data_IF_891020709372
#
_entry.id   IF_891020709372
#
_cell.length_a   1.000
_cell.length_b   1.000
_cell.length_c   1.000
_cell.angle_alpha   90.00
_cell.angle_beta   90.00
_cell.angle_gamma   90.00
#
_symmetry.space_group_name_H-M   'P 1'
#
loop_
_entity.id
_entity.type
_entity.pdbx_description
1 polymer ?
#
# COMPACT_ATOMS: atom_id res chain seq x y z
N UNK A 1 1.29 -11.56 1.92
CA UNK A 1 2.07 -11.04 1.95
C UNK A 1 2.87 -10.37 3.31
N UNK A 2 3.85 -10.65 2.99
CA UNK A 2 4.46 -9.47 4.52
C UNK A 2 5.38 -9.54 4.16
N UNK A 3 6.32 -8.30 3.63
CA UNK A 3 7.58 -7.89 3.23
C UNK A 3 7.78 -7.04 4.05
N UNK A 4 9.27 -7.79 4.96
CA UNK A 4 9.94 -7.27 6.04
C UNK A 4 10.71 -5.81 6.03
N UNK A 5 10.25 -5.09 4.63
CA UNK A 5 11.44 -3.80 4.66
C UNK A 5 9.86 -2.96 4.75
N UNK A 6 8.97 -3.36 4.22
CA UNK A 6 7.72 -2.34 4.12
C UNK A 6 7.37 -1.92 5.68
N UNK A 7 7.55 -0.64 5.95
CA UNK A 7 6.76 0.02 7.65
C UNK A 7 5.36 0.12 7.54
N UNK A 8 5.22 1.08 6.09
CA UNK A 8 3.15 1.04 6.18
C UNK A 8 2.79 1.22 5.11
N UNK A 9 1.56 0.91 4.31
CA UNK A 9 1.50 1.00 3.18
C UNK A 9 0.09 2.72 3.57
N UNK A 10 0.92 3.42 2.21
CA UNK A 10 -0.18 4.88 2.17
C UNK A 10 -1.20 4.79 1.30
N UNK A 11 -1.33 3.82 0.57
CA UNK A 11 -2.31 4.13 -0.21
C UNK A 11 -2.52 2.55 -1.01
N UNK A 12 -3.42 2.21 -0.76
CA UNK A 12 -3.77 0.68 -2.16
C UNK A 12 -4.91 1.53 -2.82
N UNK A 13 -4.80 1.32 -3.94
CA UNK A 13 -5.97 1.39 -5.17
C UNK A 13 -5.94 0.42 -5.75
N UNK A 14 -7.09 -0.65 -5.69
CA UNK A 14 -7.20 -1.57 -7.15
C UNK A 14 -8.19 -0.79 -7.97
N UNK A 15 -7.91 -0.74 -9.21
CA UNK A 15 -8.97 0.01 -10.61
C UNK A 15 -9.22 -1.11 -11.23
N UNK A 16 -10.60 -1.54 -11.54
CA UNK A 16 -11.16 -2.40 -12.56
C UNK A 16 -11.74 -2.13 -13.67
N UNK A 17 -10.71 -2.46 -14.44
CA UNK A 17 -11.22 -1.78 -16.07
C UNK A 17 -11.38 -2.90 -16.71
N UNK A 18 -12.87 -3.68 -17.57
CA UNK A 18 -13.42 -4.55 -17.91
C UNK A 18 -13.27 -5.94 -17.27
N UNK A 19 -12.41 -6.69 -17.80
CA UNK A 19 -11.58 -8.01 -17.07
C UNK A 19 -10.28 -7.86 -16.22
N UNK A 20 -9.68 -6.44 -16.32
CA UNK A 20 -8.23 -6.12 -15.57
C UNK A 20 -8.22 -5.69 -15.11
N UNK A 21 -7.42 -5.46 -14.05
CA UNK A 21 -6.95 -4.62 -12.40
C UNK A 21 -5.97 -3.97 -12.69
N UNK A 22 -5.83 -2.90 -12.67
CA UNK A 22 -4.98 -1.63 -12.49
C UNK A 22 -4.45 -1.55 -10.95
N UNK A 23 -3.36 -1.98 -10.42
CA UNK A 23 -3.17 -1.70 -8.86
C UNK A 23 -1.79 -0.25 -8.63
N UNK A 24 -2.59 0.57 -7.78
CA UNK A 24 -1.60 1.58 -7.47
C UNK A 24 -0.93 1.42 -5.87
N UNK A 25 0.28 0.97 -5.66
CA UNK A 25 0.59 0.76 -4.50
C UNK A 25 1.62 2.27 -3.96
N UNK A 26 1.37 2.76 -2.39
CA UNK A 26 2.35 3.85 -2.03
C UNK A 26 2.72 3.27 -0.82
N UNK A 27 4.17 3.09 -0.51
CA UNK A 27 4.52 2.17 0.83
C UNK A 27 5.74 3.18 1.34
N UNK A 28 5.55 3.29 2.38
CA UNK A 28 6.71 3.70 3.37
C UNK A 28 8.20 2.65 3.63
N UNK A 29 8.99 3.28 3.20
CA UNK A 29 10.67 2.71 3.68
C UNK A 29 11.24 3.53 4.50
N UNK A 30 12.46 2.49 5.06
CA UNK A 30 13.69 3.11 5.61
C UNK A 30 14.59 3.97 4.93
N UNK A 31 14.39 5.22 5.40
CA UNK A 31 14.88 6.32 4.73
C UNK A 31 16.64 6.15 4.68
N UNK A 32 17.65 5.18 5.41
CA UNK A 32 18.80 5.16 5.46
C UNK A 32 18.96 3.81 4.49
N UNK A 33 18.17 3.34 3.42
CA UNK A 33 18.48 2.23 1.91
C UNK A 33 18.74 3.08 1.18
N UNK A 34 20.18 2.72 0.38
CA UNK A 34 19.82 3.12 -1.28
C UNK A 34 18.63 2.99 -2.04
N UNK A 35 18.63 3.46 -2.93
CA UNK A 35 17.97 3.91 -3.89
C UNK A 35 17.91 1.59 -4.49
N UNK A 36 18.97 1.58 -4.62
CA UNK A 36 19.50 0.23 -5.46
C UNK A 36 18.52 -0.85 -3.98
N UNK A 37 18.45 -0.86 -2.90
CA UNK A 37 17.64 -1.72 -2.03
C UNK A 37 15.95 -1.12 -2.24
N UNK A 38 15.76 -0.21 -2.39
CA UNK A 38 14.51 0.55 -2.93
C UNK A 38 13.75 -0.09 -4.11
N UNK A 39 14.95 -0.20 -5.13
CA UNK A 39 14.35 -0.75 -6.50
C UNK A 39 14.30 -2.70 -6.32
N UNK A 40 15.15 -3.09 -5.11
CA UNK A 40 15.13 -4.59 -4.95
C UNK A 40 13.51 -5.18 -3.89
N UNK A 41 13.10 -4.07 -3.66
CA UNK A 41 12.04 -4.12 -2.69
C UNK A 41 10.73 -3.90 -3.89
N UNK A 42 10.74 -2.77 -4.41
CA UNK A 42 9.79 -2.74 -5.79
C UNK A 42 10.13 -3.96 -6.36
N UNK A 43 10.21 -4.74 -6.86
CA UNK A 43 10.76 -6.16 -7.31
C UNK A 43 9.90 -7.06 -7.09
N UNK A 44 10.45 -7.33 -5.73
CA UNK A 44 9.56 -8.50 -4.50
C UNK A 44 7.79 -7.71 -4.61
N UNK A 45 7.93 -7.02 -4.58
CA UNK A 45 5.73 -6.06 -4.05
C UNK A 45 5.73 -6.15 -5.92
N UNK A 46 5.86 -5.93 -6.85
CA UNK A 46 5.39 -6.26 -8.40
C UNK A 46 5.72 -7.57 -8.67
N UNK A 47 6.38 -8.35 -8.20
CA UNK A 47 6.43 -10.01 -8.36
C UNK A 47 5.24 -10.30 -7.70
N UNK A 48 4.82 -9.81 -6.24
CA UNK A 48 3.98 -10.94 -5.75
C UNK A 48 2.34 -10.30 -6.61
N UNK A 49 2.62 -9.12 -6.71
CA UNK A 49 0.89 -7.88 -7.24
C UNK A 49 0.64 -8.49 -8.11
N UNK A 50 1.66 -9.08 -9.52
CA UNK A 50 1.05 -9.22 -10.19
C UNK A 50 0.86 -10.85 -10.82
N UNK A 51 1.16 -11.39 -10.13
CA UNK A 51 0.85 -12.81 -9.96
C UNK A 51 -0.91 -13.15 -10.11
N UNK A 52 -1.21 -11.83 -9.18
CA UNK A 52 -2.66 -12.16 -8.73
C UNK A 52 -3.55 -12.20 -10.67
N UNK A 53 -4.27 -12.70 -9.91
CA UNK A 53 -5.13 -13.42 -11.48
C UNK A 53 -6.30 -11.86 -12.34
N UNK A 54 -5.45 -11.29 -13.19
CA UNK A 54 -5.75 -10.13 -14.37
C UNK A 54 -5.37 -9.20 -13.63
N UNK A 55 -4.32 -9.01 -12.86
CA UNK A 55 -4.15 -7.98 -13.01
C UNK A 55 -2.92 -7.83 -14.07
N UNK A 56 -3.02 -6.33 -15.00
CA UNK A 56 -2.34 -6.20 -16.06
C UNK A 56 -1.46 -4.93 -15.54
N UNK A 57 -1.46 -4.48 -14.62
CA UNK A 57 -0.72 -3.29 -14.56
C UNK A 57 -0.77 -2.92 -13.05
N UNK A 58 0.66 -2.57 -11.81
CA UNK A 58 0.97 -2.17 -11.30
C UNK A 58 2.53 -0.90 -11.20
N UNK A 59 1.69 0.14 -10.04
CA UNK A 59 2.22 1.34 -9.95
C UNK A 59 2.75 1.03 -8.45
N UNK A 60 4.08 1.19 -8.42
CA UNK A 60 4.55 1.23 -6.92
C UNK A 60 5.37 2.58 -6.76
N UNK A 61 5.40 3.10 -5.52
CA UNK A 61 5.28 4.50 -5.10
C UNK A 61 6.05 4.18 -3.65
N UNK A 62 6.93 4.68 -3.25
CA UNK A 62 7.84 4.74 -2.36
C UNK A 62 8.00 6.12 -1.22
N UNK A 63 7.95 6.52 0.08
CA UNK A 63 8.17 7.48 0.69
C UNK A 63 8.93 6.95 2.16
N UNK A 64 9.28 8.35 2.73
CA UNK A 64 10.03 7.59 3.46
C UNK A 64 8.93 7.69 5.13
N UNK A 65 9.35 6.40 5.91
CA UNK A 65 8.61 6.32 7.10
C UNK A 65 8.90 7.25 8.14
N UNK A 66 7.49 7.89 8.18
CA UNK A 66 7.36 9.20 9.45
C UNK A 66 7.09 8.37 10.55
N UNK A 67 6.43 7.26 10.85
CA UNK A 67 6.13 6.44 12.02
C UNK A 67 4.70 6.83 12.35
N UNK A 68 3.84 7.05 11.72
CA UNK A 68 2.57 7.35 11.77
C UNK A 68 1.59 6.15 10.56
N UNK A 69 1.17 5.48 11.77
CA UNK A 69 0.12 4.48 10.88
C UNK A 69 -0.69 5.59 10.61
N UNK A 70 -1.12 5.21 8.98
CA UNK A 70 -1.77 5.84 8.12
C UNK A 70 -3.50 5.48 8.82
N UNK A 71 -3.06 4.02 8.32
CA UNK A 71 -4.96 3.67 8.75
C UNK A 71 -5.81 3.33 10.16
N UNK A 72 -4.39 3.56 10.90
CA UNK A 72 -5.39 3.76 12.58
C UNK A 72 -6.16 5.12 12.79
N UNK A 73 -6.20 6.15 12.48
CA UNK A 73 -6.40 7.60 12.48
C UNK A 73 -8.20 7.83 11.38
N UNK A 74 -7.80 6.53 10.27
CA UNK A 74 -9.02 6.38 9.41
C UNK A 74 -10.17 5.56 10.00
N UNK A 75 -9.77 4.04 11.38
CA UNK A 75 -10.66 3.45 11.39
C UNK A 75 -11.13 4.31 12.88
N UNK A 76 -10.45 4.85 13.92
CA UNK A 76 -11.19 5.75 14.85
C UNK A 76 -12.04 6.49 14.36
N UNK A 77 -11.69 7.19 13.05
CA UNK A 77 -12.81 8.25 12.69
C UNK A 77 -13.84 7.27 12.03
N UNK A 78 -13.85 6.30 11.77
CA UNK A 78 -15.10 6.02 10.92
C UNK A 78 -16.09 4.78 12.04
N UNK A 79 -15.47 4.72 13.54
CA UNK A 79 -15.46 4.05 14.19
C UNK A 79 -16.82 4.75 14.77
N UNK A 80 -16.33 6.36 15.54
CA UNK A 80 -16.66 7.20 15.81
C UNK A 80 -18.05 7.99 15.18
N UNK A 81 -17.74 7.99 14.01
CA UNK A 81 -19.22 8.05 12.78
C UNK A 81 -20.65 7.45 12.83
N UNK A 82 -19.97 6.00 12.87
CA UNK A 82 -20.59 4.96 13.32
C UNK A 82 -21.10 4.76 14.41
N UNK A 83 -21.14 5.71 16.03
CA UNK A 83 -21.58 5.68 16.82
C UNK A 83 -22.79 6.75 16.98
N UNK A 84 -22.51 7.76 16.48
CA UNK A 84 -23.06 8.93 15.93
C UNK A 84 -24.26 8.61 15.60
N UNK A 85 -23.90 7.64 14.38
CA UNK A 85 -25.59 7.54 13.67
C UNK A 85 -26.28 6.16 14.64
N UNK A 86 -26.12 5.78 15.82
CA UNK A 86 -26.46 4.85 16.64
C UNK A 86 -27.66 5.79 17.29
N UNK A 87 -26.85 7.26 17.98
CA UNK A 87 -27.78 7.57 18.87
C UNK A 87 -28.45 8.51 18.14
#
# INVERSE_FOLDING_TARGET
MDDPDVRDIQKLAVIKEGEDFHVELEVELDPHISIGQADDIKDRLFNEIFKERGVTDVIIEFDENDGIPKWEGQIKKELNEMKKERE
#
